data_IF_844816942346
#
_entry.id   IF_844816942346
#
_cell.length_a   1.000
_cell.length_b   1.000
_cell.length_c   1.000
_cell.angle_alpha   90.00
_cell.angle_beta   90.00
_cell.angle_gamma   90.00
#
_symmetry.space_group_name_H-M   'P 1'
#
loop_
_entity.id
_entity.type
_entity.pdbx_description
1 polymer ?
#
# COMPACT_ATOMS: atom_id res chain seq x y z
N UNK A 1 13.63 12.18 -0.69
CA UNK A 1 12.32 10.77 -1.08
C UNK A 1 13.02 9.69 -1.39
N UNK A 2 13.39 8.73 -1.61
CA UNK A 2 13.96 7.51 -1.72
C UNK A 2 13.17 6.23 -2.64
N UNK A 3 11.96 6.55 -2.66
CA UNK A 3 11.00 5.94 -3.50
C UNK A 3 11.38 5.86 -5.12
N UNK A 4 11.22 4.59 -5.27
CA UNK A 4 12.04 5.01 -6.99
C UNK A 4 11.04 3.78 -7.65
N UNK A 5 10.87 4.08 -9.14
CA UNK A 5 10.38 2.91 -10.43
C UNK A 5 11.75 2.07 -10.62
N UNK A 6 11.71 1.08 -10.80
CA UNK A 6 12.28 0.13 -11.02
C UNK A 6 12.13 -0.64 -12.67
N UNK A 7 12.69 0.50 -13.49
CA UNK A 7 12.11 -0.29 -15.20
C UNK A 7 12.36 -1.60 -15.61
N UNK A 8 11.09 -2.06 -15.86
CA UNK A 8 11.18 -3.67 -16.72
C UNK A 8 10.89 -4.20 -15.08
N UNK A 9 10.91 -4.13 -13.86
CA UNK A 9 10.76 -5.08 -13.00
C UNK A 9 9.33 -4.61 -11.99
N UNK A 10 9.49 -3.23 -10.92
CA UNK A 10 7.90 -2.54 -10.59
C UNK A 10 8.53 -1.79 -10.02
N UNK A 11 8.42 -1.43 -8.18
CA UNK A 11 8.63 -0.16 -7.66
C UNK A 11 9.00 -0.66 -6.25
N UNK A 12 9.73 0.38 -5.48
CA UNK A 12 10.10 0.29 -4.17
C UNK A 12 9.79 1.76 -3.62
N UNK A 13 8.75 1.53 -3.43
CA UNK A 13 7.95 2.85 -1.65
C UNK A 13 9.08 2.76 -0.49
N UNK A 14 10.27 3.84 -0.57
CA UNK A 14 10.94 3.82 0.62
C UNK A 14 11.03 5.24 1.41
N UNK A 15 11.48 5.15 2.70
CA UNK A 15 11.62 6.09 3.53
C UNK A 15 13.08 5.72 4.74
N UNK A 16 13.43 6.74 5.53
CA UNK A 16 13.91 6.34 6.68
C UNK A 16 13.54 7.27 8.10
N UNK A 17 13.54 6.91 8.70
CA UNK A 17 12.73 7.69 10.11
C UNK A 17 13.80 8.39 10.73
N UNK A 18 13.33 8.81 11.58
CA UNK A 18 14.61 10.01 12.55
C UNK A 18 15.75 9.18 13.02
N UNK A 19 15.43 7.76 13.55
CA UNK A 19 16.39 7.06 14.27
C UNK A 19 17.44 6.29 12.73
N UNK A 20 17.38 7.24 11.71
CA UNK A 20 18.36 6.13 10.89
C UNK A 20 17.58 4.80 10.47
N UNK A 21 16.56 4.20 10.66
CA UNK A 21 15.46 3.07 10.35
C UNK A 21 15.08 2.78 8.72
N UNK A 22 15.73 2.09 8.13
CA UNK A 22 15.05 2.09 6.80
C UNK A 22 13.16 1.60 6.87
N UNK A 23 12.77 1.80 5.98
CA UNK A 23 11.51 0.72 5.49
C UNK A 23 11.17 1.06 4.38
N UNK A 24 11.39 -0.25 3.62
CA UNK A 24 10.78 0.13 2.79
C UNK A 24 9.86 -1.36 1.89
N UNK A 25 8.78 -1.39 0.54
CA UNK A 25 8.37 -1.94 0.33
C UNK A 25 8.83 -2.10 -1.27
N UNK A 26 8.95 -3.51 -1.54
CA UNK A 26 9.22 -3.78 -3.04
C UNK A 26 8.31 -4.36 -3.36
N UNK A 27 7.53 -4.03 -4.99
CA UNK A 27 6.52 -4.24 -5.52
C UNK A 27 7.08 -4.83 -6.64
N UNK A 28 7.02 -6.56 -7.00
CA UNK A 28 7.26 -6.98 -8.40
C UNK A 28 5.84 -6.70 -8.91
N UNK A 29 6.29 -6.12 -10.24
CA UNK A 29 5.00 -5.47 -11.37
C UNK A 29 5.81 -5.17 -12.47
N UNK A 30 6.24 -5.79 -13.13
CA UNK A 30 6.97 -5.31 -14.71
C UNK A 30 7.01 -6.69 -15.55
N UNK A 31 7.85 -6.46 -16.31
CA UNK A 31 8.26 -7.40 -17.72
C UNK A 31 9.32 -8.19 -17.38
N UNK A 32 10.28 -7.89 -16.26
CA UNK A 32 11.22 -8.56 -16.05
C UNK A 32 11.42 -9.84 -15.95
N UNK A 33 11.88 -10.96 -17.00
CA UNK A 33 12.14 -12.60 -17.21
C UNK A 33 13.00 -13.18 -17.27
N UNK A 34 13.28 -13.59 -15.79
CA UNK A 34 14.34 -15.03 -16.01
C UNK A 34 14.45 -15.90 -14.72
N UNK A 35 14.11 -16.83 -14.80
CA UNK A 35 14.45 -17.67 -13.38
C UNK A 35 13.22 -17.23 -12.83
N UNK A 36 11.83 -17.47 -13.22
CA UNK A 36 10.58 -16.91 -12.86
C UNK A 36 9.69 -18.18 -11.63
N UNK A 37 9.40 -17.64 -10.75
CA UNK A 37 8.29 -17.77 -9.87
C UNK A 37 6.76 -17.21 -10.29
N UNK A 38 6.02 -17.64 -10.10
CA UNK A 38 4.57 -16.91 -9.96
C UNK A 38 4.36 -15.82 -9.31
N UNK A 39 5.25 -14.83 -9.15
CA UNK A 39 5.30 -13.90 -8.26
C UNK A 39 4.64 -12.22 -8.77
N UNK A 40 4.20 -12.43 -9.63
CA UNK A 40 3.73 -10.93 -10.14
C UNK A 40 2.51 -10.40 -9.22
N UNK A 41 2.75 -8.97 -9.15
CA UNK A 41 2.21 -8.38 -7.87
C UNK A 41 2.55 -8.80 -6.48
N UNK A 42 3.60 -9.48 -6.14
CA UNK A 42 4.01 -10.04 -4.79
C UNK A 42 4.85 -8.85 -4.74
N UNK A 43 5.24 -8.69 -2.62
CA UNK A 43 5.89 -8.11 -1.94
C UNK A 43 6.79 -8.30 -1.39
N UNK A 44 7.86 -7.72 -0.95
CA UNK A 44 8.67 -7.80 -0.06
C UNK A 44 8.42 -6.29 0.95
N UNK A 45 8.71 -6.40 2.52
CA UNK A 45 8.19 -5.44 2.88
C UNK A 45 9.55 -5.67 4.68
N UNK A 46 10.39 -4.84 4.42
CA UNK A 46 11.51 -4.22 5.68
C UNK A 46 10.26 -3.08 6.24
N UNK A 47 10.55 -3.16 7.82
CA UNK A 47 10.70 -1.72 8.40
C UNK A 47 11.43 -1.48 9.69
N UNK A 48 11.34 -0.34 9.79
CA UNK A 48 11.94 -0.21 11.19
C UNK A 48 13.40 -0.99 10.92
N UNK A 49 14.63 -1.40 9.70
CA UNK A 49 16.00 -1.59 9.64
C UNK A 49 15.95 -3.00 9.55
N UNK A 50 14.03 -3.94 9.62
CA UNK A 50 14.44 -5.40 9.79
C UNK A 50 13.61 -5.97 8.59
N UNK A 51 13.95 -7.05 7.77
CA UNK A 51 13.22 -7.78 6.98
C UNK A 51 11.81 -8.40 8.19
N UNK A 52 10.57 -7.95 7.55
CA UNK A 52 9.38 -8.62 8.36
C UNK A 52 9.03 -9.41 7.15
N UNK A 53 8.34 -9.34 6.07
CA UNK A 53 7.50 -10.11 4.90
C UNK A 53 8.23 -10.11 4.18
N UNK A 54 8.48 -11.86 3.58
CA UNK A 54 9.54 -12.01 2.59
C UNK A 54 8.94 -12.96 1.90
N UNK A 55 9.09 -13.70 0.01
CA UNK A 55 8.53 -14.45 -0.10
C UNK A 55 9.21 -15.79 0.39
N UNK A 56 8.51 -17.00 0.20
CA UNK A 56 9.43 -17.97 0.85
C UNK A 56 9.88 -18.88 -0.11
N UNK A 57 11.00 -18.98 0.52
CA UNK A 57 11.95 -20.34 -0.26
C UNK A 57 12.33 -19.79 -1.47
N UNK A 58 13.02 -20.30 -2.21
CA UNK A 58 13.55 -20.18 -3.63
C UNK A 58 13.16 -21.04 -4.64
N UNK A 59 13.37 -20.52 -5.97
CA UNK A 59 13.10 -21.32 -7.20
C UNK A 59 13.68 -22.85 -7.04
N UNK A 60 14.59 -23.15 -6.55
CA UNK A 60 15.41 -24.55 -6.67
C UNK A 60 15.16 -25.14 -5.21
N UNK A 61 15.12 -24.74 -4.37
CA UNK A 61 15.15 -25.95 -3.09
C UNK A 61 14.69 -24.89 -1.52
N UNK A 62 13.20 -25.63 -1.17
CA UNK A 62 12.21 -25.69 -2.09
C UNK A 62 11.63 -24.93 -3.42
N UNK A 63 11.49 -26.01 -4.20
CA UNK A 63 10.82 -24.94 -5.58
C UNK A 63 9.46 -24.74 -4.69
N UNK A 64 9.25 -23.34 -5.37
CA UNK A 64 7.87 -22.64 -5.19
C UNK A 64 7.29 -21.86 -5.85
N UNK A 65 6.71 -22.73 -7.36
CA UNK A 65 6.06 -22.63 -7.99
C UNK A 65 4.72 -22.30 -7.63
N UNK A 66 4.04 -22.23 -6.73
CA UNK A 66 3.38 -21.72 -5.86
C UNK A 66 3.03 -20.47 -5.61
N UNK A 67 1.99 -19.83 -6.17
CA UNK A 67 1.54 -18.40 -5.59
C UNK A 67 1.13 -18.04 -4.51
N UNK A 68 0.71 -18.96 -4.11
CA UNK A 68 0.25 -19.08 -2.04
C UNK A 68 1.50 -19.01 -1.06
N UNK A 69 2.75 -19.36 -1.81
CA UNK A 69 3.97 -19.15 -1.11
C UNK A 69 4.63 -17.65 -1.14
N UNK A 70 4.16 -16.18 -1.86
CA UNK A 70 4.18 -15.11 -1.99
C UNK A 70 3.46 -14.62 -1.49
N UNK A 71 4.34 -13.02 -0.91
CA UNK A 71 2.91 -12.05 -0.37
C UNK A 71 1.62 -11.32 -1.29
N UNK A 72 0.97 -12.35 -1.99
CA UNK A 72 0.18 -12.08 -3.57
C UNK A 72 -1.08 -12.20 -2.96
N UNK A 73 -2.19 -12.99 -4.07
CA UNK A 73 -2.85 -12.98 -4.55
C UNK A 73 -3.11 -14.03 -5.45
N UNK A 74 -3.34 -15.66 -4.87
CA UNK A 74 -3.35 -16.28 -6.14
C UNK A 74 -5.39 -16.69 -6.41
N UNK A 75 -5.37 -17.46 -7.61
CA UNK A 75 -6.56 -17.71 -7.93
C UNK A 75 -6.48 -19.30 -7.89
N UNK A 76 -8.23 -19.66 -7.71
CA UNK A 76 -8.45 -20.84 -7.01
C UNK A 76 -7.06 -22.19 -6.63
N UNK A 77 -6.99 -21.72 -5.82
CA UNK A 77 -5.65 -22.17 -5.20
C UNK A 77 -4.81 -22.58 -6.84
N UNK A 78 -4.53 -21.91 -7.83
CA UNK A 78 -3.55 -22.63 -8.79
C UNK A 78 -2.62 -21.29 -9.17
N UNK A 79 -1.39 -22.24 -9.41
CA UNK A 79 -0.29 -21.63 -10.50
C UNK A 79 -1.03 -20.61 -11.80
N UNK A 80 -0.29 -19.18 -11.81
CA UNK A 80 -0.34 -18.84 -13.66
C UNK A 80 1.03 -17.34 -13.23
N UNK A 81 1.30 -17.08 -14.72
CA UNK A 81 2.68 -16.64 -15.32
C UNK A 81 2.15 -15.49 -15.73
N UNK A 82 1.21 -14.71 -15.60
CA UNK A 82 0.78 -13.53 -16.47
C UNK A 82 1.85 -12.77 -15.69
N UNK A 83 1.82 -11.29 -16.41
CA UNK A 83 2.56 -10.15 -15.95
C UNK A 83 1.75 -8.73 -15.80
N UNK A 84 2.68 -7.98 -14.73
CA UNK A 84 2.04 -7.05 -14.73
C UNK A 84 2.43 -5.82 -15.28
N UNK A 85 1.69 -4.56 -14.99
CA UNK A 85 2.43 -3.22 -15.42
C UNK A 85 2.27 -2.44 -14.14
N UNK A 86 2.94 -1.55 -13.74
CA UNK A 86 2.53 -0.52 -13.49
C UNK A 86 1.76 1.03 -13.60
N UNK A 87 0.35 0.94 -13.06
CA UNK A 87 -0.20 2.10 -13.55
C UNK A 87 -0.22 3.31 -12.93
N UNK A 88 0.23 3.42 -11.81
CA UNK A 88 0.40 4.81 -11.14
C UNK A 88 2.03 4.59 -10.15
N UNK A 89 2.58 5.83 -10.32
CA UNK A 89 3.40 5.71 -9.22
C UNK A 89 3.87 6.74 -8.50
N UNK A 90 3.23 7.51 -7.42
CA UNK A 90 3.37 9.12 -6.75
C UNK A 90 4.46 8.97 -5.33
N UNK A 91 4.88 10.16 -5.67
CA UNK A 91 5.95 10.50 -4.36
C UNK A 91 5.92 11.49 -3.72
N UNK A 92 5.44 11.87 -2.88
CA UNK A 92 5.03 13.38 -2.04
C UNK A 92 5.90 13.04 -0.91
N UNK A 93 5.73 14.52 0.09
CA UNK A 93 6.23 14.61 1.01
C UNK A 93 5.73 13.36 2.08
N UNK A 94 4.29 13.55 2.32
CA UNK A 94 3.40 12.71 3.28
C UNK A 94 3.49 11.52 3.05
N UNK A 95 3.03 11.34 1.76
CA UNK A 95 3.04 9.64 1.34
C UNK A 95 3.78 9.27 -0.10
N UNK A 96 3.70 7.77 0.16
CA UNK A 96 3.93 7.59 -1.25
C UNK A 96 2.56 6.37 -1.98
N UNK A 97 3.13 6.03 -3.00
CA UNK A 97 1.86 5.46 -3.57
C UNK A 97 2.25 4.64 -5.08
N UNK A 98 1.81 3.42 -5.01
CA UNK A 98 2.37 2.91 -6.26
C UNK A 98 0.72 1.67 -6.59
N UNK A 99 0.30 1.62 -7.77
CA UNK A 99 -0.76 0.50 -7.96
C UNK A 99 -0.01 -0.03 -9.94
N UNK A 100 -0.48 -1.65 -9.30
CA UNK A 100 0.02 -2.42 -10.78
C UNK A 100 -1.24 -3.28 -11.08
N UNK A 101 -1.27 -3.49 -12.27
CA UNK A 101 -2.54 -4.38 -12.41
C UNK A 101 -2.01 -5.30 -13.83
N UNK A 102 -2.49 -6.95 -13.76
CA UNK A 102 -2.38 -7.76 -14.29
C UNK A 102 -3.87 -8.36 -14.88
N UNK A 103 -3.26 -9.58 -15.87
CA UNK A 103 -4.50 -10.03 -16.37
C UNK A 103 -4.29 -11.39 -16.44
N UNK A 104 -5.18 -12.57 -15.98
CA UNK A 104 -4.82 -13.92 -15.79
C UNK A 104 -5.99 -14.72 -17.13
N UNK A 105 -5.64 -15.59 -17.62
CA UNK A 105 -6.43 -16.41 -18.52
C UNK A 105 -5.99 -17.85 -18.56
N UNK A 106 -4.98 -17.86 -17.85
CA UNK A 106 -4.76 -19.88 -18.03
C UNK A 106 -4.32 -20.03 -16.40
N UNK A 107 -4.84 -20.90 -15.89
CA UNK A 107 -4.18 -21.88 -14.52
C UNK A 107 -3.57 -23.08 -14.56
N UNK A 108 -2.65 -23.34 -13.68
CA UNK A 108 -1.88 -24.65 -13.85
C UNK A 108 -2.15 -25.27 -12.20
N UNK A 109 -2.33 -26.50 -11.91
CA UNK A 109 -2.84 -27.16 -10.98
C UNK A 109 -0.91 -27.16 -10.78
N UNK A 110 -0.81 -27.25 -9.31
CA UNK A 110 0.44 -27.13 -8.53
C UNK A 110 0.28 -27.86 -7.34
N UNK A 111 0.93 -28.81 -6.44
CA UNK A 111 1.15 -29.25 -5.36
C UNK A 111 0.87 -28.27 -4.47
N UNK A 112 0.36 -28.82 -3.27
CA UNK A 112 0.20 -28.03 -2.07
C UNK A 112 1.61 -27.84 -1.33
N UNK A 113 2.23 -28.40 -1.57
CA UNK A 113 3.49 -28.78 -0.81
C UNK A 113 4.71 -28.98 -1.58
N UNK A 114 5.57 -27.76 -1.75
CA UNK A 114 6.97 -27.90 -2.49
C UNK A 114 7.64 -29.34 -2.61
N UNK A 115 7.96 -29.62 -1.35
CA UNK A 115 8.32 -31.32 -1.24
C UNK A 115 7.60 -32.66 -2.26
N UNK A 116 6.07 -32.17 -2.54
CA UNK A 116 5.59 -33.06 -3.80
C UNK A 116 5.96 -32.59 -4.33
N UNK A 117 7.12 -34.03 -4.89
CA UNK A 117 7.56 -33.96 -6.45
C UNK A 117 6.74 -34.24 -7.61
N UNK A 118 6.52 -33.20 -8.41
CA UNK A 118 5.60 -33.67 -9.50
C UNK A 118 7.10 -33.66 -11.14
N UNK A 119 7.29 -35.21 -10.94
CA UNK A 119 7.73 -35.53 -12.68
C UNK A 119 6.86 -34.82 -13.78
N UNK A 120 7.44 -34.19 -14.78
CA UNK A 120 7.11 -33.39 -16.03
C UNK A 120 5.52 -34.67 -16.44
N UNK A 121 5.88 -36.21 -15.92
CA UNK A 121 4.78 -36.94 -16.58
C UNK A 121 3.11 -36.80 -15.78
N UNK A 122 3.20 -35.71 -14.69
CA UNK A 122 2.17 -36.04 -14.00
C UNK A 122 1.13 -34.36 -14.27
N UNK A 123 2.18 -33.59 -15.42
CA UNK A 123 1.54 -32.36 -15.38
C UNK A 123 0.07 -32.28 -15.94
N UNK A 124 -0.71 -31.66 -15.73
CA UNK A 124 -2.04 -31.33 -16.45
C UNK A 124 -2.08 -30.23 -17.02
N UNK A 125 -2.32 -30.50 -18.32
CA UNK A 125 -2.35 -29.35 -19.13
C UNK A 125 -3.08 -27.98 -18.14
N UNK A 126 -2.33 -26.45 -18.75
CA UNK A 126 -3.18 -25.49 -18.53
C UNK A 126 -4.75 -25.56 -18.72
N UNK A 127 -5.19 -25.05 -17.94
CA UNK A 127 -6.60 -24.73 -18.21
C UNK A 127 -6.70 -23.30 -18.17
N UNK A 128 -7.19 -22.98 -19.80
CA UNK A 128 -7.78 -21.41 -19.74
C UNK A 128 -8.87 -21.29 -18.75
N UNK A 129 -8.99 -20.11 -18.67
CA UNK A 129 -10.21 -19.33 -17.93
C UNK A 129 -10.50 -18.22 -18.11
N UNK A 130 -11.69 -17.89 -17.99
CA UNK A 130 -12.58 -16.36 -18.14
C UNK A 130 -11.14 -15.78 -17.81
N UNK A 131 -10.94 -14.35 -18.59
CA UNK A 131 -10.06 -12.93 -18.23
C UNK A 131 -10.53 -12.69 -16.77
N UNK A 132 -9.69 -12.76 -15.74
CA UNK A 132 -9.64 -12.47 -14.48
C UNK A 132 -8.48 -10.99 -14.07
N UNK A 133 -9.02 -9.98 -14.13
CA UNK A 133 -8.27 -8.60 -13.75
C UNK A 133 -8.14 -8.59 -12.01
N UNK A 134 -6.74 -7.82 -11.82
CA UNK A 134 -5.97 -7.87 -10.58
C UNK A 134 -5.53 -6.55 -10.56
N UNK A 135 -6.02 -5.36 -9.91
CA UNK A 135 -5.43 -4.43 -9.16
C UNK A 135 -5.27 -4.58 -7.86
N UNK A 136 -3.78 -4.43 -7.55
CA UNK A 136 -2.96 -3.61 -5.97
C UNK A 136 -2.92 -2.29 -5.92
N UNK A 137 -3.12 -1.80 -5.10
CA UNK A 137 -2.98 -0.64 -4.75
C UNK A 137 -2.20 -0.52 -3.47
N UNK A 138 -1.10 -0.02 -3.15
CA UNK A 138 -0.26 0.20 -2.54
C UNK A 138 0.42 1.53 -1.52
N UNK A 139 0.22 2.04 -0.31
CA UNK A 139 0.07 3.64 -0.11
C UNK A 139 1.27 2.97 1.22
N UNK A 140 2.05 4.04 1.46
CA UNK A 140 3.46 4.66 2.23
C UNK A 140 2.97 5.23 3.12
N UNK A 141 2.59 5.59 4.56
CA UNK A 141 2.45 6.62 4.98
C UNK A 141 4.30 6.98 5.97
N UNK A 142 4.13 8.02 5.58
CA UNK A 142 5.91 8.83 6.12
C UNK A 142 5.48 8.25 7.53
N UNK A 143 5.02 9.46 7.74
CA UNK A 143 4.59 9.69 9.58
C UNK A 143 4.43 8.60 10.34
N UNK A 144 3.94 7.70 9.83
CA UNK A 144 2.87 6.53 10.33
C UNK A 144 3.77 5.46 10.30
N UNK A 145 4.79 5.22 8.95
CA UNK A 145 5.60 4.08 9.01
C UNK A 145 5.15 2.81 8.95
N UNK A 146 3.78 2.68 8.09
CA UNK A 146 2.98 1.80 7.65
C UNK A 146 2.90 1.57 6.44
N UNK A 147 2.61 0.36 5.86
CA UNK A 147 1.71 0.15 4.52
C UNK A 147 -0.14 -0.02 4.57
N UNK A 148 -0.47 0.63 3.86
CA UNK A 148 -2.05 0.03 3.39
C UNK A 148 -1.92 -0.62 2.13
N UNK A 149 -2.60 -1.59 1.96
CA UNK A 149 -2.26 -2.34 0.57
C UNK A 149 -4.22 -2.51 0.36
N UNK A 150 -4.62 -2.54 -0.93
CA UNK A 150 -5.63 -2.89 -1.08
C UNK A 150 -5.27 -3.84 -3.17
N UNK A 151 -6.28 -4.92 -2.61
CA UNK A 151 -6.60 -5.64 -4.14
C UNK A 151 -8.09 -5.43 -4.59
N UNK A 152 -8.66 -5.18 -5.81
CA UNK A 152 -9.44 -5.08 -6.58
C UNK A 152 -9.57 -6.00 -7.55
N UNK A 153 -10.63 -7.16 -7.57
CA UNK A 153 -10.55 -8.35 -8.38
C UNK A 153 -12.05 -8.42 -9.54
N UNK A 154 -11.53 -8.11 -10.84
CA UNK A 154 -12.41 -8.70 -11.24
C UNK A 154 -12.79 -10.33 -11.56
N UNK A 155 -13.33 -10.86 -11.01
CA UNK A 155 -12.76 -12.44 -11.12
C UNK A 155 -14.25 -13.27 -10.87
N UNK A 156 -13.96 -14.25 -11.64
CA UNK A 156 -15.48 -15.50 -11.42
C UNK A 156 -15.00 -16.59 -10.69
N UNK A 157 -13.08 -16.43 -10.13
CA UNK A 157 -12.91 -17.66 -9.21
C UNK A 157 -12.46 -17.41 -7.89
N UNK A 158 -12.61 -18.21 -7.00
CA UNK A 158 -12.31 -17.82 -5.55
C UNK A 158 -10.84 -17.52 -5.73
N UNK A 159 -10.71 -17.04 -4.58
CA UNK A 159 -8.83 -16.37 -4.48
C UNK A 159 -8.55 -16.24 -3.24
N UNK A 160 -7.30 -16.53 -2.74
CA UNK A 160 -6.81 -16.28 -1.85
C UNK A 160 -5.37 -14.93 -1.52
N UNK A 161 -5.17 -14.52 -0.61
CA UNK A 161 -4.79 -13.77 0.02
C UNK A 161 -3.08 -14.05 0.84
N UNK A 162 -2.37 -14.16 0.35
CA UNK A 162 -0.85 -14.74 1.49
C UNK A 162 -0.03 -13.92 1.87
N UNK A 163 0.27 -13.73 2.73
CA UNK A 163 1.69 -12.96 3.60
C UNK A 163 2.43 -13.87 4.68
N UNK A 164 3.44 -14.20 4.33
CA UNK A 164 4.55 -14.61 4.97
C UNK A 164 6.08 -13.58 5.41
N UNK A 165 5.95 -14.26 7.20
CA UNK A 165 6.58 -13.28 8.03
C UNK A 165 7.42 -13.66 8.55
N UNK A 166 8.42 -13.44 9.10
CA UNK A 166 9.53 -13.49 10.00
C UNK A 166 9.53 -13.51 11.10
N UNK A 167 8.69 -14.52 11.52
CA UNK A 167 7.73 -14.21 12.94
C UNK A 167 8.01 -15.85 13.53
N UNK A 168 8.15 -15.90 14.94
CA UNK A 168 8.40 -16.83 15.88
C UNK A 168 6.33 -17.43 16.30
N UNK A 169 5.50 -17.07 15.74
CA UNK A 169 4.17 -17.21 16.20
C UNK A 169 3.07 -16.18 15.41
N UNK A 170 2.64 -16.45 14.87
CA UNK A 170 1.20 -15.94 14.97
C UNK A 170 -0.49 -16.27 15.27
N UNK A 171 -1.01 -14.89 16.15
CA UNK A 171 -2.64 -15.01 16.96
C UNK A 171 -3.40 -14.39 15.92
N UNK A 172 -4.99 -14.79 15.82
CA UNK A 172 -5.84 -14.17 15.10
C UNK A 172 -6.82 -14.04 16.21
N UNK A 173 -6.98 -12.15 16.08
CA UNK A 173 -8.13 -11.84 16.95
C UNK A 173 -9.19 -10.67 16.14
N UNK A 174 -10.19 -11.38 15.92
CA UNK A 174 -11.07 -9.95 15.68
C UNK A 174 -10.43 -9.99 14.34
N UNK A 175 -10.28 -8.29 13.99
CA UNK A 175 -9.83 -8.14 12.60
C UNK A 175 -8.55 -8.16 12.31
N UNK A 176 -7.39 -8.68 13.15
CA UNK A 176 -5.90 -8.61 13.13
C UNK A 176 -5.44 -9.67 13.43
N UNK A 177 -4.20 -9.79 12.56
CA UNK A 177 -3.46 -10.81 12.81
C UNK A 177 -1.86 -10.32 13.48
N UNK A 178 -1.85 -10.49 14.61
CA UNK A 178 -0.54 -10.25 15.32
C UNK A 178 0.75 -11.39 14.96
N UNK A 179 2.09 -10.94 14.46
CA UNK A 179 2.81 -11.95 14.24
C UNK A 179 4.30 -11.39 14.93
N UNK A 180 4.32 -12.39 16.25
CA UNK A 180 5.41 -12.02 16.78
C UNK A 180 6.53 -11.94 16.30
N UNK A 181 7.82 -10.75 16.22
CA UNK A 181 8.73 -10.86 15.11
C UNK A 181 10.18 -11.40 15.52
N UNK A 182 10.66 -12.22 15.00
CA UNK A 182 11.97 -13.04 14.84
C UNK A 182 13.41 -12.30 15.46
N UNK A 183 13.38 -10.02 14.83
CA UNK A 183 14.40 -9.49 14.70
C UNK A 183 13.42 -8.33 15.56
N UNK A 184 12.99 -8.62 16.77
CA UNK A 184 13.07 -7.98 17.85
C UNK A 184 11.99 -6.38 16.94
N UNK A 185 10.97 -6.58 15.81
CA UNK A 185 9.75 -6.06 15.72
C UNK A 185 8.82 -6.57 14.96
N UNK A 186 7.65 -5.75 15.80
CA UNK A 186 6.45 -7.27 15.33
C UNK A 186 5.60 -6.84 13.96
N UNK A 187 5.17 -7.36 13.55
CA UNK A 187 3.94 -6.99 12.87
C UNK A 187 2.57 -7.11 12.91
N UNK A 188 1.28 -6.17 12.84
CA UNK A 188 0.53 -6.29 13.25
C UNK A 188 -0.56 -6.32 12.03
N UNK A 189 -1.86 -7.01 11.86
CA UNK A 189 -1.74 -6.85 10.33
C UNK A 189 -3.69 -7.03 10.29
N UNK A 190 -4.14 -6.02 9.61
CA UNK A 190 -5.34 -5.48 10.15
C UNK A 190 -5.99 -5.68 8.56
N UNK A 191 -6.97 -6.58 8.61
CA UNK A 191 -8.00 -7.02 7.23
C UNK A 191 -9.73 -6.06 7.38
N UNK A 192 -10.03 -5.92 6.33
CA UNK A 192 -11.18 -5.12 6.13
C UNK A 192 -12.35 -6.17 6.18
N UNK A 193 -12.55 -5.83 7.29
CA UNK A 193 -13.78 -6.97 8.03
C UNK A 193 -13.63 -8.40 8.69
N UNK A 194 -14.06 -9.34 9.26
CA UNK A 194 -14.12 -10.48 10.26
C UNK A 194 -13.57 -11.93 9.77
N UNK A 195 -12.00 -11.37 9.68
CA UNK A 195 -11.64 -12.55 9.46
C UNK A 195 -12.07 -14.17 9.80
N UNK A 196 -12.38 -14.27 10.58
CA UNK A 196 -12.27 -15.29 12.16
C UNK A 196 -12.81 -17.33 11.17
N UNK A 197 -13.61 -16.92 10.32
CA UNK A 197 -13.83 -17.85 9.62
C UNK A 197 -13.43 -18.43 8.31
N UNK A 198 -12.17 -17.42 7.45
CA UNK A 198 -11.62 -17.48 6.18
C UNK A 198 -10.25 -17.31 6.30
N UNK A 199 -9.30 -17.04 7.73
CA UNK A 199 -8.08 -17.09 7.80
C UNK A 199 -7.94 -18.71 8.68
N UNK A 200 -6.77 -18.68 7.67
CA UNK A 200 -5.59 -19.75 8.25
C UNK A 200 -4.88 -19.63 8.26
N UNK A 201 -3.92 -19.61 9.51
CA UNK A 201 -2.37 -19.27 10.04
C UNK A 201 -1.97 -20.44 10.13
N UNK A 202 -0.52 -20.68 9.73
CA UNK A 202 0.11 -21.62 9.72
C UNK A 202 2.07 -21.34 9.64
N UNK A 203 2.19 -22.15 9.55
CA UNK A 203 3.91 -21.94 9.34
C UNK A 203 4.56 -22.94 8.55
N UNK A 204 5.75 -22.34 7.52
CA UNK A 204 6.33 -22.89 6.57
C UNK A 204 8.30 -22.53 6.95
N UNK A 205 8.85 -23.80 7.21
CA UNK A 205 10.25 -24.11 7.61
C UNK A 205 10.75 -24.93 6.35
N UNK A 206 12.40 -24.51 6.00
CA UNK A 206 13.25 -25.27 5.12
C UNK A 206 14.50 -25.10 5.95
N UNK A 207 14.98 -26.28 5.34
CA UNK A 207 16.40 -26.23 5.87
C UNK A 207 17.01 -26.32 4.78
N UNK A 208 18.30 -25.00 4.54
CA UNK A 208 18.73 -24.67 3.66
C UNK A 208 20.08 -25.85 3.25
N UNK A 209 19.41 -26.43 2.38
CA UNK A 209 20.63 -27.42 1.57
C UNK A 209 21.32 -28.23 2.56
N UNK A 210 21.32 -29.83 2.25
CA UNK A 210 21.97 -30.63 3.07
C UNK A 210 23.68 -30.46 2.94
N UNK A 211 24.46 -30.42 3.31
CA UNK A 211 25.70 -30.13 2.91
C UNK A 211 26.51 -30.91 1.96
N UNK A 212 25.80 -31.82 1.35
CA UNK A 212 26.41 -32.21 -0.20
C UNK A 212 26.44 -31.22 -1.11
N UNK A 213 25.42 -30.51 -1.34
CA UNK A 213 25.30 -29.58 -2.16
C UNK A 213 26.37 -28.50 -1.95
N UNK A 214 26.47 -27.80 -1.04
CA UNK A 214 27.01 -26.40 -0.49
C UNK A 214 28.74 -26.72 -1.17
N UNK A 215 29.19 -27.31 -1.99
CA UNK A 215 30.71 -27.08 -2.36
C UNK A 215 30.42 -26.11 -3.95
N UNK A 216 29.48 -25.66 -4.21
CA UNK A 216 29.77 -24.92 -5.22
C UNK A 216 29.36 -23.71 -5.22
N UNK A 217 28.23 -23.38 -3.99
CA UNK A 217 27.61 -21.75 -4.00
C UNK A 217 28.05 -20.87 -2.95
N UNK A 218 28.86 -21.85 -1.83
CA UNK A 218 28.99 -20.99 -0.72
C UNK A 218 30.76 -21.07 -0.30
N UNK A 219 31.70 -20.11 -1.20
CA UNK A 219 32.91 -19.99 -0.47
C UNK A 219 33.03 -18.39 -0.62
N UNK A 220 31.96 -17.57 -0.33
CA UNK A 220 31.71 -15.97 0.26
C UNK A 220 31.18 -16.49 1.73
N UNK A 221 31.86 -16.32 2.74
CA UNK A 221 31.38 -15.72 4.17
C UNK A 221 29.64 -16.42 5.09
N UNK A 222 30.23 -16.13 6.52
CA UNK A 222 29.68 -16.95 7.29
C UNK A 222 28.49 -16.75 8.09
N UNK A 223 27.20 -16.55 6.81
CA UNK A 223 25.74 -16.88 7.42
C UNK A 223 25.70 -18.61 7.77
N UNK A 224 26.47 -19.41 7.45
CA UNK A 224 26.11 -20.78 6.98
C UNK A 224 25.72 -21.70 8.25
N UNK A 225 25.77 -21.37 9.31
CA UNK A 225 25.41 -22.25 10.12
C UNK A 225 24.17 -22.19 10.77
N UNK A 226 23.09 -20.79 10.17
CA UNK A 226 22.01 -21.01 10.71
C UNK A 226 20.92 -22.02 10.43
N UNK A 227 20.46 -22.61 10.86
CA UNK A 227 19.82 -23.86 11.16
C UNK A 227 18.34 -23.29 10.71
N UNK A 228 18.18 -23.44 9.26
CA UNK A 228 16.61 -23.46 8.79
C UNK A 228 16.44 -21.77 8.66
N UNK A 229 14.73 -21.38 7.91
CA UNK A 229 14.37 -20.48 7.78
C UNK A 229 13.16 -20.95 8.09
N UNK A 230 12.49 -20.22 9.45
CA UNK A 230 10.87 -20.57 9.71
C UNK A 230 9.81 -19.02 9.18
N UNK A 231 9.06 -19.16 8.38
CA UNK A 231 8.19 -18.38 8.25
C UNK A 231 6.69 -18.79 8.42
N UNK A 232 6.13 -17.55 9.31
CA UNK A 232 4.56 -18.10 9.70
C UNK A 232 3.90 -17.24 8.59
N UNK A 233 2.90 -18.03 8.27
CA UNK A 233 1.89 -17.13 6.95
C UNK A 233 0.51 -16.86 7.56
N UNK A 234 -0.23 -15.91 6.87
CA UNK A 234 -1.92 -15.79 7.14
C UNK A 234 -2.31 -16.28 5.68
N UNK A 235 -3.22 -16.89 5.46
CA UNK A 235 -4.28 -17.05 4.24
C UNK A 235 -5.27 -16.29 4.82
N UNK A 236 -5.92 -15.56 3.52
CA UNK A 236 -7.25 -14.96 3.86
C UNK A 236 -7.69 -15.77 2.68
N UNK A 237 -8.86 -16.48 2.37
CA UNK A 237 -9.68 -16.70 1.35
C UNK A 237 -10.95 -15.84 1.31
N UNK A 238 -11.21 -15.87 0.01
CA UNK A 238 -12.62 -14.91 -0.81
C UNK A 238 -13.36 -15.42 -1.96
N UNK A 239 -14.48 -15.33 -1.64
CA UNK A 239 -15.42 -16.26 -2.60
C UNK A 239 -15.07 -14.82 -4.18
N UNK A 240 -15.60 -15.39 -5.27
CA UNK A 240 -15.63 -14.66 -6.68
C UNK A 240 -16.08 -13.11 -6.82
N UNK A 241 -15.62 -12.37 -6.97
CA UNK A 241 -15.90 -11.00 -7.21
C UNK A 241 -15.47 -9.86 -5.52
N UNK A 242 -15.03 -10.71 -4.54
CA UNK A 242 -14.61 -9.55 -3.24
C UNK A 242 -12.97 -9.33 -3.07
N UNK A 243 -13.14 -8.10 -2.79
CA UNK A 243 -11.21 -6.92 -2.54
C UNK A 243 -11.17 -7.56 -1.76
N UNK A 244 -9.78 -7.31 -1.30
CA UNK A 244 -8.63 -7.33 -0.13
C UNK A 244 -8.38 -5.85 0.35
N UNK A 245 -8.54 -5.66 1.39
CA UNK A 245 -7.84 -4.25 2.09
C UNK A 245 -7.11 -4.93 3.16
N UNK A 246 -5.77 -4.79 3.52
CA UNK A 246 -4.79 -4.96 4.37
C UNK A 246 -4.26 -3.83 4.82
N UNK A 247 -4.28 -3.55 6.44
CA UNK A 247 -2.87 -2.77 6.85
C UNK A 247 -1.76 -3.23 7.35
N UNK A 248 -0.44 -3.01 6.91
CA UNK A 248 0.49 -3.55 7.52
C UNK A 248 1.17 -2.41 8.66
N UNK A 249 1.28 -2.97 10.03
CA UNK A 249 1.61 -1.74 11.03
C UNK A 249 2.70 -2.60 11.62
N UNK A 250 4.35 -2.35 11.47
CA UNK A 250 5.07 -2.84 12.32
C UNK A 250 4.73 -1.96 13.69
N UNK A 251 5.17 -3.06 14.25
CA UNK A 251 6.11 -2.59 16.19
C UNK A 251 7.28 -2.55 16.73
N UNK A 252 7.43 -1.92 17.63
CA UNK A 252 8.49 -2.06 18.28
C UNK A 252 7.83 -2.82 19.58
N UNK A 253 8.30 -2.94 20.65
CA UNK A 253 7.65 -3.65 22.28
C UNK A 253 7.51 -2.20 22.78
N UNK A 254 8.01 -0.88 22.58
CA UNK A 254 8.27 -0.07 23.39
C UNK A 254 7.08 0.99 22.57
N UNK A 255 6.71 0.67 21.58
CA UNK A 255 5.77 1.65 20.82
C UNK A 255 4.97 2.19 21.72
N UNK A 256 4.11 3.31 21.38
CA UNK A 256 2.76 3.65 21.93
C UNK A 256 1.73 2.48 21.32
N UNK A 257 0.60 2.48 22.14
CA UNK A 257 -0.28 1.41 21.34
C UNK A 257 -0.77 2.77 20.11
N UNK A 258 -1.25 2.21 19.30
CA UNK A 258 -1.74 2.67 18.09
C UNK A 258 -3.20 2.31 18.16
N UNK A 259 -4.64 3.39 18.32
CA UNK A 259 -5.78 2.40 17.65
C UNK A 259 -6.09 2.32 16.31
N UNK A 260 -6.66 1.39 15.71
CA UNK A 260 -7.01 1.24 14.36
C UNK A 260 -8.83 0.96 14.48
N UNK A 261 -9.13 1.97 13.37
CA UNK A 261 -10.44 2.16 13.40
C UNK A 261 -10.53 1.34 11.65
N UNK A 262 -11.69 0.88 11.17
CA UNK A 262 -11.90 0.53 10.08
C UNK A 262 -13.13 1.51 9.68
N UNK A 263 -12.43 1.68 8.08
CA UNK A 263 -13.37 2.83 7.15
C UNK A 263 -14.04 2.21 6.13
N UNK A 264 -15.14 2.46 5.64
CA UNK A 264 -15.44 2.04 4.20
C UNK A 264 -14.43 1.87 3.10
N UNK A 265 -13.32 2.92 2.98
CA UNK A 265 -12.42 2.90 1.94
C UNK A 265 -11.45 3.24 2.77
N UNK A 266 -10.73 2.72 3.84
CA UNK A 266 -9.54 2.64 3.88
C UNK A 266 -9.04 2.00 5.69
N UNK A 267 -8.48 3.04 6.28
CA UNK A 267 -8.19 2.66 8.03
C UNK A 267 -8.01 4.26 8.46
N UNK A 268 -8.45 4.51 9.72
CA UNK A 268 -8.39 5.57 10.52
C UNK A 268 -7.20 4.71 11.86
N UNK A 269 -6.29 5.72 11.93
CA UNK A 269 -4.98 5.21 12.98
C UNK A 269 -5.34 6.33 13.66
N UNK A 270 -4.95 6.15 15.49
CA UNK A 270 -4.74 7.32 16.74
C UNK A 270 -3.84 6.63 17.36
N UNK A 271 -3.32 7.81 16.94
CA UNK A 271 -1.67 7.70 18.97
C UNK A 271 -1.72 8.74 19.47
N UNK A 272 -1.02 9.19 19.64
CA UNK A 272 -1.19 10.53 21.21
C UNK A 272 -0.55 11.58 20.23
N UNK A 273 -1.65 11.93 20.35
CA UNK A 273 -1.89 13.61 19.91
C UNK A 273 -1.36 14.17 18.47
N UNK A 274 -2.33 12.82 17.47
CA UNK A 274 -2.43 12.66 16.30
C UNK A 274 -3.55 11.09 15.84
N UNK A 275 -3.95 12.27 14.48
CA UNK A 275 -5.24 10.75 14.04
C UNK A 275 -4.58 10.89 12.50
N UNK A 276 -4.67 9.84 11.92
CA UNK A 276 -4.24 9.72 10.42
C UNK A 276 -5.37 8.70 9.58
N UNK A 277 -6.29 8.89 8.70
CA UNK A 277 -6.54 8.21 7.83
C UNK A 277 -5.82 7.91 6.48
N UNK A 278 -6.01 6.51 6.20
CA UNK A 278 -5.53 6.11 5.33
C UNK A 278 -5.91 5.60 4.19
N UNK A 279 -6.35 5.98 3.03
CA UNK A 279 -7.40 5.96 1.98
C UNK A 279 -7.24 5.11 0.62
N UNK A 280 -7.39 4.09 0.58
CA UNK A 280 -7.40 3.44 -0.57
C UNK A 280 -8.82 2.58 -1.28
N UNK A 281 -9.85 3.38 -2.09
CA UNK A 281 -10.62 2.59 -2.64
C UNK A 281 -10.33 2.02 -3.80
N UNK A 282 -11.61 1.27 -4.41
CA UNK A 282 -11.56 0.52 -5.80
C UNK A 282 -11.26 1.50 -6.46
N UNK A 283 -11.27 0.51 -8.23
CA UNK A 283 -11.64 1.86 -9.39
C UNK A 283 -12.61 2.64 -9.33
N UNK A 284 -12.52 3.73 -9.71
CA UNK A 284 -13.85 4.48 -9.71
C UNK A 284 -14.46 4.90 -10.77
N UNK A 285 -15.29 3.81 -10.07
CA UNK A 285 -16.64 3.34 -11.17
C UNK A 285 -17.27 4.83 -11.39
N UNK A 286 -17.73 5.53 -12.39
CA UNK A 286 -18.38 6.59 -13.04
C UNK A 286 -19.78 6.56 -12.18
N UNK A 287 -19.25 7.02 -11.19
CA UNK A 287 -20.60 7.46 -10.12
C UNK A 287 -20.85 8.79 -10.72
N UNK A 288 -22.13 9.09 -11.18
CA UNK A 288 -22.40 10.65 -11.53
C UNK A 288 -22.07 11.77 -10.37
N UNK A 289 -22.18 12.98 -11.54
CA UNK A 289 -21.33 13.84 -10.76
C UNK A 289 -22.03 14.34 -9.36
N UNK A 290 -23.01 14.34 -9.38
CA UNK A 290 -24.01 14.92 -7.93
C UNK A 290 -23.68 14.17 -6.75
N UNK A 291 -22.97 12.45 -6.84
CA UNK A 291 -22.94 11.80 -5.82
C UNK A 291 -21.64 12.17 -5.05
N UNK A 292 -21.59 13.18 -3.89
CA UNK A 292 -20.52 13.49 -3.02
C UNK A 292 -20.08 12.11 -2.54
N UNK A 293 -18.73 12.01 -1.93
CA UNK A 293 -17.83 11.28 -2.00
C UNK A 293 -17.77 9.92 -1.05
N UNK A 294 -17.72 8.98 -1.23
CA UNK A 294 -17.16 7.76 -0.24
C UNK A 294 -16.93 8.75 1.45
N UNK A 295 -17.91 8.79 2.06
CA UNK A 295 -17.67 9.27 3.89
C UNK A 295 -17.12 7.97 4.59
N UNK A 296 -15.87 8.16 4.33
CA UNK A 296 -14.97 7.70 5.01
C UNK A 296 -15.43 7.49 7.04
N UNK A 297 -15.54 8.83 7.03
CA UNK A 297 -16.00 9.30 8.79
C UNK A 297 -17.02 10.50 8.41
N UNK A 298 -17.25 10.75 9.88
CA UNK A 298 -18.14 12.21 9.58
C UNK A 298 -17.52 13.20 9.17
N UNK A 299 -16.25 13.67 9.26
CA UNK A 299 -15.57 14.70 9.08
C UNK A 299 -14.59 14.75 8.27
N UNK A 300 -14.33 13.36 7.26
CA UNK A 300 -13.75 12.76 5.90
C UNK A 300 -14.52 12.64 4.66
N UNK A 301 -14.23 13.18 3.17
CA UNK A 301 -14.42 13.08 2.52
C UNK A 301 -13.87 12.64 1.47
N UNK A 302 -13.75 11.62 0.59
CA UNK A 302 -12.79 11.25 -0.49
C UNK A 302 -13.31 10.59 -1.62
N UNK A 303 -12.75 11.43 -2.83
CA UNK A 303 -13.08 11.03 -4.00
C UNK A 303 -11.79 10.87 -4.94
N UNK A 304 -11.36 9.40 -4.68
CA UNK A 304 -9.91 9.41 -5.69
C UNK A 304 -9.88 7.34 -5.35
N UNK A 305 -9.06 7.20 -5.79
CA UNK A 305 -7.92 5.81 -5.73
C UNK A 305 -6.91 5.69 -4.56
N UNK A 306 -6.44 6.99 -4.30
CA UNK A 306 -5.20 6.55 -2.99
C UNK A 306 -5.73 8.02 -2.36
N UNK A 307 -5.47 7.94 -1.01
CA UNK A 307 -5.35 9.80 -0.13
C UNK A 307 -4.45 9.48 1.31
N UNK A 308 -4.33 10.12 1.80
CA UNK A 308 -3.71 10.28 2.88
C UNK A 308 -4.13 11.79 3.69
N UNK A 309 -5.09 11.22 4.83
CA UNK A 309 -4.80 12.60 6.06
C UNK A 309 -4.44 12.74 7.08
N UNK A 310 -3.58 13.63 7.58
CA UNK A 310 -2.66 13.67 9.08
C UNK A 310 -3.25 14.91 9.32
N UNK A 311 -3.76 14.34 10.98
CA UNK A 311 -4.42 15.03 11.69
C UNK A 311 -3.57 15.25 13.50
N UNK A 312 -2.55 16.85 13.35
CA UNK A 312 -1.95 16.50 14.89
C UNK A 312 -2.43 17.85 15.58
N UNK A 313 -1.91 18.53 16.71
CA UNK A 313 -2.40 19.99 17.55
C UNK A 313 -2.01 21.08 16.59
N UNK A 314 -1.00 20.57 15.93
CA UNK A 314 -0.35 22.27 14.93
C UNK A 314 -0.95 22.61 13.68
N UNK A 315 -0.86 21.14 12.97
CA UNK A 315 -1.25 20.87 11.45
C UNK A 315 -2.35 19.98 11.36
N UNK A 316 -2.88 20.20 10.01
CA UNK A 316 -3.65 19.27 9.41
C UNK A 316 -3.21 19.01 7.70
N UNK A 317 -2.70 17.59 7.69
CA UNK A 317 -2.15 17.65 6.31
C UNK A 317 -2.92 16.32 5.19
N UNK A 318 -3.38 17.09 4.34
CA UNK A 318 -4.14 16.47 3.41
C UNK A 318 -3.24 15.89 2.03
N UNK A 319 -2.82 14.64 1.77
CA UNK A 319 -2.26 14.31 0.47
C UNK A 319 -2.92 13.35 -0.83
N UNK A 320 -3.93 14.00 -1.77
CA UNK A 320 -4.22 13.51 -2.30
C UNK A 320 -3.48 12.86 -3.59
N UNK A 321 -3.07 11.25 -3.20
CA UNK A 321 -2.32 10.91 -4.44
C UNK A 321 -2.65 10.27 -5.66
N UNK A 322 -3.96 9.68 -5.69
CA UNK A 322 -4.59 9.70 -6.83
C UNK A 322 -6.54 9.80 -7.04
N UNK A 323 -6.58 10.67 -7.35
CA UNK A 323 -7.92 11.11 -7.34
C UNK A 323 -8.40 12.65 -7.51
N UNK A 324 -9.38 13.30 -7.41
CA UNK A 324 -9.49 14.56 -7.19
C UNK A 324 -10.34 15.13 -6.45
N UNK A 325 -10.70 14.68 -5.33
CA UNK A 325 -11.25 15.55 -3.78
C UNK A 325 -10.49 14.88 -3.02
N UNK A 326 -10.40 15.89 -1.75
CA UNK A 326 -9.93 14.81 -0.15
C UNK A 326 -10.47 16.07 0.55
N UNK A 327 -10.86 16.10 1.83
CA UNK A 327 -11.09 16.58 2.84
C UNK A 327 -11.16 16.24 4.34
N UNK A 328 -11.17 17.46 5.14
CA UNK A 328 -11.18 16.94 6.56
C UNK A 328 -11.78 18.40 6.98
N UNK A 329 -13.30 18.41 7.49
CA UNK A 329 -13.95 19.07 7.48
C UNK A 329 -13.91 20.56 6.50
N UNK A 330 -13.49 21.47 7.30
CA UNK A 330 -13.24 22.72 6.56
C UNK A 330 -11.80 23.05 5.77
N UNK A 331 -10.83 21.98 5.70
CA UNK A 331 -9.62 21.84 5.25
C UNK A 331 -9.90 20.80 3.75
N UNK A 332 -9.72 21.44 2.67
CA UNK A 332 -10.36 20.81 1.43
C UNK A 332 -9.60 20.75 0.12
N UNK A 333 -8.66 20.31 -0.62
CA UNK A 333 -8.44 19.81 -1.69
C UNK A 333 -9.64 19.48 -3.00
N UNK A 334 -9.83 20.14 -3.66
CA UNK A 334 -10.33 19.76 -5.34
C UNK A 334 -9.19 20.06 -6.28
N UNK A 335 -9.17 18.46 -7.48
CA UNK A 335 -8.84 18.87 -8.29
C UNK A 335 -7.91 17.80 -8.59
N UNK A 336 -7.21 17.13 -10.05
CA UNK A 336 -6.35 16.04 -9.85
C UNK A 336 -5.17 15.71 -9.42
N UNK A 337 -5.49 15.08 -8.39
CA UNK A 337 -4.08 14.35 -7.86
C UNK A 337 -2.48 14.56 -8.97
N UNK A 338 -1.79 14.20 -8.39
CA UNK A 338 -0.80 14.07 -6.69
C UNK A 338 -1.08 15.79 -6.53
N UNK A 339 -1.20 15.61 -5.07
CA UNK A 339 -1.03 17.06 -4.45
C UNK A 339 -0.98 16.90 -2.98
N UNK A 340 0.11 17.61 -2.10
CA UNK A 340 -0.35 17.29 -0.70
C UNK A 340 -0.09 19.10 -0.26
N UNK A 341 -1.09 18.84 0.95
CA UNK A 341 -0.90 20.36 1.31
C UNK A 341 -0.83 20.17 2.77
N UNK A 342 -0.52 20.96 3.57
CA UNK A 342 -0.47 21.02 4.82
C UNK A 342 -1.04 22.65 5.74
N UNK A 343 -2.09 22.67 6.28
CA UNK A 343 -2.74 23.84 6.66
C UNK A 343 -1.90 24.02 8.39
N UNK A 344 -1.89 25.33 8.62
CA UNK A 344 -1.06 25.53 9.75
C UNK A 344 -2.52 26.68 10.38
N UNK A 345 -2.09 27.26 11.63
CA UNK A 345 -2.73 28.41 11.63
C UNK A 345 -2.29 29.72 11.07
N UNK A 346 -0.92 30.00 10.22
CA UNK A 346 -0.42 31.01 9.61
C UNK A 346 0.25 30.71 8.19
N UNK A 347 -0.41 29.68 7.57
CA UNK A 347 0.51 29.08 6.20
C UNK A 347 0.01 28.08 5.85
N UNK A 348 -0.35 27.59 4.49
CA UNK A 348 -0.57 26.10 3.74
C UNK A 348 0.79 26.34 2.79
N UNK A 349 0.87 25.03 3.47
CA UNK A 349 2.42 24.87 2.02
C UNK A 349 1.87 23.66 1.85
N UNK A 350 2.93 23.34 0.41
CA UNK A 350 2.25 21.88 0.01
C UNK A 350 3.61 21.18 -1.21
N UNK A 351 3.46 20.33 -1.82
CA UNK A 351 3.73 19.81 -3.16
C UNK A 351 2.97 19.44 -4.01
N UNK A 352 2.90 19.67 -5.52
CA UNK A 352 1.98 19.21 -6.68
C UNK A 352 2.94 18.60 -7.45
N UNK A 353 2.45 17.26 -8.20
CA UNK A 353 3.16 17.03 -9.18
C UNK A 353 2.13 16.37 -10.75
N UNK A 354 2.73 15.55 -11.03
CA UNK A 354 1.88 15.31 -12.44
C UNK A 354 1.34 16.58 -13.57
N UNK A 355 -0.02 16.15 -14.44
CA UNK A 355 -0.20 16.91 -15.30
C UNK A 355 -0.60 18.54 -15.31
N UNK A 356 -0.72 19.51 -16.16
CA UNK A 356 -1.56 20.60 -15.55
C UNK A 356 -2.87 20.53 -15.14
N UNK A 357 -3.19 20.98 -14.56
CA UNK A 357 -4.95 21.18 -13.75
C UNK A 357 -4.84 22.04 -13.29
N UNK A 358 -5.85 22.34 -12.82
CA UNK A 358 -6.94 23.22 -12.17
C UNK A 358 -7.01 22.33 -10.76
N UNK A 359 -6.73 23.24 -9.39
CA UNK A 359 -7.14 23.23 -8.53
C UNK A 359 -7.60 24.14 -7.79
N UNK A 360 -8.34 23.68 -6.38
CA UNK A 360 -9.23 24.91 -5.56
C UNK A 360 -8.82 24.39 -4.41
N UNK A 361 -8.66 25.35 -3.65
CA UNK A 361 -7.93 25.05 -1.84
C UNK A 361 -9.16 25.78 -0.95
N UNK A 362 -10.06 25.50 -0.08
CA UNK A 362 -10.80 25.49 1.22
C UNK A 362 -9.97 25.28 2.49
N UNK A 363 -10.21 26.32 2.65
CA UNK A 363 -10.10 26.80 4.39
C UNK A 363 -10.80 27.14 5.24
N UNK A 364 -10.79 27.08 6.88
CA UNK A 364 -11.63 27.94 7.37
C UNK A 364 -10.80 28.90 7.58
N UNK A 365 -11.29 30.04 8.01
CA UNK A 365 -10.54 31.66 8.55
C UNK A 365 -9.45 31.40 9.06
N UNK A 366 -8.02 31.88 8.66
CA UNK A 366 -7.08 31.72 9.03
C UNK A 366 -6.66 33.03 9.52
N UNK A 367 -6.70 33.86 8.85
CA UNK A 367 -6.15 35.35 9.01
C UNK A 367 -7.05 36.48 8.64
N UNK A 368 -6.95 37.75 8.94
CA UNK A 368 -7.58 39.31 8.08
C UNK A 368 -7.68 39.52 7.18
N UNK A 369 -5.90 38.98 6.49
CA UNK A 369 -5.49 39.53 4.96
C UNK A 369 -5.98 38.04 3.87
N UNK A 370 -5.39 39.00 2.82
CA UNK A 370 -5.89 38.52 1.53
C UNK A 370 -4.45 37.60 1.22
N UNK A 371 -4.97 36.47 0.81
CA UNK A 371 -3.83 35.17 0.94
C UNK A 371 -3.07 35.53 -0.31
N UNK A 372 -1.52 34.98 -0.46
CA UNK A 372 -1.10 35.33 -1.59
C UNK A 372 -0.47 34.09 -1.92
N UNK A 373 -0.74 33.37 -3.27
CA UNK A 373 0.06 32.09 -3.86
C UNK A 373 1.01 32.34 -4.34
N UNK A 374 2.28 31.74 -3.92
CA UNK A 374 3.56 31.48 -4.25
C UNK A 374 3.20 29.84 -4.50
N UNK A 375 3.89 29.97 -5.99
CA UNK A 375 4.37 28.69 -6.93
C UNK A 375 5.84 28.75 -7.14
N UNK A 376 6.57 27.81 -6.69
CA UNK A 376 8.00 27.73 -6.53
C UNK A 376 8.59 28.92 -6.11
N UNK A 377 8.38 29.65 -5.11
CA UNK A 377 8.69 30.92 -4.16
C UNK A 377 8.19 32.03 -5.03
N UNK A 378 7.68 31.66 -6.06
CA UNK A 378 6.83 33.32 -7.29
C UNK A 378 5.93 33.28 -6.66
N UNK A 379 4.92 34.67 -6.76
CA UNK A 379 3.60 34.84 -7.06
C UNK A 379 2.78 34.31 -7.89
N UNK A 380 1.78 33.39 -7.93
CA UNK A 380 1.29 33.22 -8.61
C UNK A 380 -0.83 33.82 -8.71
N UNK A 381 -0.83 33.37 -10.34
CA UNK A 381 -2.10 33.91 -10.47
C UNK A 381 -3.40 32.66 -9.27
N UNK A 382 -4.10 33.45 -8.62
CA UNK A 382 -5.67 33.02 -7.97
C UNK A 382 -6.53 33.49 -7.82
N UNK A 383 -7.68 33.16 -8.25
CA UNK A 383 -8.71 33.42 -7.95
C UNK A 383 -9.08 33.42 -6.12
N UNK A 384 -8.90 34.36 -5.86
CA UNK A 384 -9.72 34.48 -4.51
C UNK A 384 -11.56 34.60 -4.03
N UNK A 385 -11.85 33.63 -2.72
CA UNK A 385 -13.43 33.90 -3.23
C UNK A 385 -13.53 33.85 -1.31
N UNK A 386 -14.63 34.32 -0.77
CA UNK A 386 -15.17 33.85 0.14
C UNK A 386 -16.53 33.67 0.22
N UNK A 387 -17.18 32.44 0.85
CA UNK A 387 -18.37 32.03 0.82
C UNK A 387 -18.69 31.32 2.22
N UNK A 388 -19.64 31.22 2.17
CA UNK A 388 -20.39 30.93 3.52
C UNK A 388 -20.97 29.25 2.62
N UNK A 389 -20.69 28.20 3.68
CA UNK A 389 -20.90 27.01 3.60
C UNK A 389 -21.47 26.45 4.83
N UNK A 390 -22.78 26.27 5.31
CA UNK A 390 -23.28 25.59 6.26
C UNK A 390 -23.08 26.29 7.37
N UNK A 391 -23.20 27.55 6.96
CA UNK A 391 -23.16 28.67 8.21
C UNK A 391 -21.87 28.78 8.79
N UNK A 392 -20.96 28.32 8.09
CA UNK A 392 -19.41 28.58 8.32
C UNK A 392 -18.96 29.49 7.14
N UNK A 393 -17.68 30.53 7.34
CA UNK A 393 -17.50 31.43 6.33
C UNK A 393 -15.91 30.03 6.09
N UNK A 394 -16.16 29.94 4.47
CA UNK A 394 -15.00 29.28 3.76
C UNK A 394 -14.39 30.65 2.88
N UNK A 395 -12.90 30.19 2.71
CA UNK A 395 -11.97 30.93 2.27
C UNK A 395 -11.42 30.05 1.03
N UNK A 396 -11.63 30.38 0.18
CA UNK A 396 -11.47 29.42 -1.11
C UNK A 396 -10.08 30.19 -2.73
N UNK A 397 -9.65 29.42 -2.97
CA UNK A 397 -8.46 29.72 -3.83
C UNK A 397 -8.45 29.20 -5.08
N UNK A 398 -8.88 29.19 -5.80
CA UNK A 398 -8.58 28.74 -7.71
C UNK A 398 -7.42 28.95 -8.54
N UNK A 399 -6.51 28.18 -8.43
CA UNK A 399 -5.98 28.38 -9.50
C UNK A 399 -5.45 27.64 -10.44
N UNK A 400 -4.91 27.69 -11.87
CA UNK A 400 -4.25 26.42 -12.39
C UNK A 400 -2.51 26.17 -11.70
N UNK A 401 -2.19 24.93 -12.03
CA UNK A 401 -0.67 24.58 -11.96
C UNK A 401 -0.33 24.35 -13.34
N UNK A 402 0.86 24.18 -13.91
CA UNK A 402 1.39 23.93 -15.00
C UNK A 402 2.04 22.22 -14.48
N UNK A 403 2.03 21.40 -15.69
CA UNK A 403 2.99 19.88 -15.40
C UNK A 403 4.09 20.43 -15.13
N UNK A 404 4.44 18.99 -14.29
CA UNK A 404 5.81 19.62 -13.16
C UNK A 404 5.69 18.97 -12.15
N UNK A 405 6.56 18.99 -11.47
CA UNK A 405 6.59 19.24 -9.84
C UNK A 405 6.74 21.14 -9.09
N UNK A 406 5.90 21.08 -8.20
CA UNK A 406 5.51 22.60 -7.76
C UNK A 406 5.46 22.47 -6.05
N UNK A 407 6.40 23.47 -5.96
CA UNK A 407 5.83 23.63 -4.17
C UNK A 407 5.05 24.67 -4.35
N UNK A 408 4.52 24.37 -3.33
CA UNK A 408 3.27 25.85 -3.07
C UNK A 408 3.02 26.15 -1.58
N UNK A 409 2.91 27.62 -1.41
CA UNK A 409 3.05 27.96 -0.36
C UNK A 409 1.85 29.35 -0.16
N UNK A 410 0.87 29.22 0.42
CA UNK A 410 0.00 30.48 0.74
C UNK A 410 -0.08 30.95 2.40
N UNK A 411 0.54 32.22 1.66
CA UNK A 411 0.58 33.28 3.15
C UNK A 411 -0.07 33.95 3.25
N UNK A 412 -0.62 34.39 4.50
CA UNK A 412 -1.40 35.96 5.05
C UNK A 412 -0.58 37.57 5.09
#
# INVERSE_FOLDING_TARGET
RTSVRLDGYGARLSQTNDAGEETYFLLKCGQAENHYDPDELSFHYYARGVPLALDYACMYFPSNNQPWYHNRVSFDHRSEYARGDLTDFVVLDAADYVAGEMAINYLEWVPESPDDKHGRADAKPPQRVDSSAWERRVLLSRAGDYIVISDSLDSTLPTDWSLHVLATGAEAADNKVHFAGQLGVDLDVYFDGHPNDQVVIGEWTHGQQDRASKRHYCSLQPIVDVAGETQHFVRLHREPGEDYRALLLPRKPDDSPIAVDLLECGFKLSGRGWEEWALLSGPLTVLAEEQWPIVADDEVRFRGRAGLIRRTEEATTLCLLSGDRLSLGPCHIEGQGPISLTYRADSITGLSGGIRKRVTIYWAKLADAQPELLVDGQRHGAAYNVMRWWGRTLHQLVFTLPEGEHRLQIRW
#
